data_IF_504548459967
#
_entry.id   IF_504548459967
#
_cell.length_a   1.000
_cell.length_b   1.000
_cell.length_c   1.000
_cell.angle_alpha   90.00
_cell.angle_beta   90.00
_cell.angle_gamma   90.00
#
_symmetry.space_group_name_H-M   'P 1'
#
loop_
_entity.id
_entity.type
_entity.pdbx_description
1 polymer ?
#
# COMPACT_ATOMS: atom_id res chain seq x y z
N UNK A 1 17.96 0.18 6.78
CA UNK A 1 17.98 1.57 5.98
C UNK A 1 17.47 2.45 5.99
N UNK A 2 17.26 3.79 5.35
CA UNK A 2 16.60 4.86 5.19
C UNK A 2 16.30 5.69 6.47
N UNK A 3 17.61 5.74 7.46
CA UNK A 3 17.24 6.35 8.66
C UNK A 3 17.41 7.89 8.90
N UNK A 4 17.69 8.77 7.46
CA UNK A 4 17.66 9.85 7.21
C UNK A 4 15.99 10.64 6.59
N UNK A 5 15.13 9.19 6.48
CA UNK A 5 14.09 9.91 5.78
C UNK A 5 13.00 9.58 6.76
N UNK A 6 11.73 9.85 6.62
CA UNK A 6 9.89 10.06 7.05
C UNK A 6 9.64 8.86 6.70
N UNK A 7 9.11 7.92 7.40
CA UNK A 7 8.72 6.77 7.51
C UNK A 7 7.17 6.58 7.58
N UNK A 8 6.42 7.22 6.18
CA UNK A 8 5.09 7.37 6.33
C UNK A 8 4.40 5.92 6.72
N UNK A 9 3.15 5.50 7.52
CA UNK A 9 2.62 3.97 7.40
C UNK A 9 1.48 4.69 8.35
N UNK A 10 0.40 3.89 7.82
CA UNK A 10 -0.97 3.98 8.60
C UNK A 10 -0.37 3.73 10.56
N UNK A 11 -1.48 4.19 11.10
CA UNK A 11 -1.42 4.43 12.31
C UNK A 11 -1.72 3.03 13.10
N UNK A 12 -2.64 2.12 12.64
CA UNK A 12 -3.10 0.92 13.00
C UNK A 12 -2.19 -0.33 12.73
N UNK A 13 -1.71 -0.20 11.78
CA UNK A 13 -0.57 -0.30 10.96
C UNK A 13 0.77 -0.64 11.56
N UNK A 14 1.04 0.21 12.29
CA UNK A 14 2.32 0.76 13.08
C UNK A 14 1.81 -0.37 14.13
N UNK A 15 0.94 0.37 15.10
CA UNK A 15 0.04 -0.07 16.34
C UNK A 15 0.56 -1.78 16.63
N UNK A 16 -0.31 -2.65 15.18
CA UNK A 16 -0.59 -3.60 15.19
C UNK A 16 1.26 -4.96 14.98
N UNK A 17 1.24 -3.85 14.54
CA UNK A 17 3.47 -4.27 13.84
C UNK A 17 3.90 -4.74 15.42
N UNK A 18 3.88 -3.25 15.97
CA UNK A 18 4.77 -3.20 17.32
C UNK A 18 3.77 -3.83 18.40
N UNK A 19 2.69 -4.45 18.42
CA UNK A 19 2.26 -5.16 19.24
C UNK A 19 2.73 -6.68 19.54
N UNK A 20 2.39 -6.86 17.71
CA UNK A 20 3.64 -8.46 17.52
C UNK A 20 4.65 -8.35 17.81
N UNK A 21 5.62 -7.59 17.79
CA UNK A 21 6.79 -7.28 18.68
C UNK A 21 6.53 -7.42 20.10
N UNK A 22 6.08 -6.66 20.92
CA UNK A 22 6.06 -6.94 22.07
C UNK A 22 5.73 -8.34 22.65
N UNK A 23 4.34 -8.42 21.94
CA UNK A 23 3.87 -10.31 22.19
C UNK A 23 5.35 -11.47 21.71
N UNK A 24 6.30 -10.70 21.28
CA UNK A 24 7.39 -11.73 21.07
C UNK A 24 6.66 -13.21 20.03
N UNK A 25 5.71 -12.67 18.94
CA UNK A 25 5.30 -13.16 18.23
C UNK A 25 6.39 -13.30 17.15
N UNK A 26 6.74 -14.57 16.64
CA UNK A 26 8.22 -15.12 16.14
C UNK A 26 7.74 -15.82 14.48
N UNK A 27 6.20 -16.09 14.55
CA UNK A 27 5.29 -16.17 13.24
C UNK A 27 4.39 -15.76 12.83
N UNK A 28 4.26 -15.63 11.88
CA UNK A 28 2.92 -15.40 10.86
C UNK A 28 3.30 -13.84 9.64
N UNK A 29 3.04 -13.18 9.66
CA UNK A 29 3.56 -12.19 8.62
C UNK A 29 4.05 -11.00 8.67
N UNK A 30 4.52 -10.82 10.00
CA UNK A 30 5.34 -9.53 10.96
C UNK A 30 6.25 -10.30 11.14
N UNK A 31 7.46 -9.64 10.82
CA UNK A 31 8.74 -10.51 10.92
C UNK A 31 9.40 -9.74 12.43
N UNK A 32 9.22 -10.18 13.26
CA UNK A 32 10.18 -9.64 14.82
C UNK A 32 11.17 -9.10 14.78
N UNK A 33 12.25 -9.70 14.15
CA UNK A 33 13.37 -9.25 13.81
C UNK A 33 13.66 -8.18 12.84
N UNK A 34 12.89 -7.79 11.83
CA UNK A 34 13.00 -6.33 11.10
C UNK A 34 12.02 -5.30 12.13
N UNK A 35 11.39 -5.22 12.57
CA UNK A 35 10.65 -4.13 13.87
C UNK A 35 11.35 -3.92 14.57
N UNK A 36 12.49 -4.95 15.81
CA UNK A 36 13.57 -5.12 16.02
C UNK A 36 14.63 -3.75 15.97
N UNK A 37 15.08 -4.10 14.49
CA UNK A 37 15.76 -3.21 13.40
C UNK A 37 15.50 -2.12 13.35
N UNK A 38 13.95 -1.97 13.18
CA UNK A 38 13.55 -0.46 12.58
C UNK A 38 13.45 0.41 13.72
N UNK A 39 13.35 -0.32 15.54
CA UNK A 39 13.61 0.48 16.83
C UNK A 39 14.59 0.51 17.14
N UNK A 40 15.95 -0.02 16.23
CA UNK A 40 17.21 -0.13 16.81
C UNK A 40 17.91 0.85 16.15
N UNK A 41 17.46 1.30 15.23
CA UNK A 41 18.00 2.17 14.00
C UNK A 41 16.77 3.55 14.39
N UNK A 42 16.38 3.72 15.35
CA UNK A 42 15.88 4.81 15.59
C UNK A 42 15.28 5.85 14.34
N UNK A 43 14.37 4.79 13.50
CA UNK A 43 13.52 5.23 12.38
C UNK A 43 12.93 6.71 12.93
N UNK A 44 12.51 7.27 11.78
CA UNK A 44 11.69 8.79 11.89
C UNK A 44 10.21 8.49 11.30
N UNK A 45 9.23 8.06 12.66
CA UNK A 45 7.87 7.37 11.62
C UNK A 45 6.83 9.07 11.79
N UNK A 46 6.06 9.01 10.68
CA UNK A 46 4.79 9.75 10.47
C UNK A 46 3.25 8.66 10.53
N UNK A 47 2.50 9.12 10.97
CA UNK A 47 1.35 8.21 11.12
C UNK A 47 0.46 8.96 10.00
N UNK A 48 -0.43 7.99 9.36
CA UNK A 48 -1.91 9.06 8.80
C UNK A 48 -2.85 8.30 9.64
N UNK A 49 -3.64 8.83 10.65
CA UNK A 49 -4.55 8.68 10.91
C UNK A 49 -5.92 8.07 10.34
N UNK A 50 -6.67 7.03 10.97
CA UNK A 50 -7.79 6.14 10.82
C UNK A 50 -8.83 7.49 9.52
N UNK A 51 -9.11 8.44 10.19
CA UNK A 51 -9.97 9.41 9.48
C UNK A 51 -9.31 10.57 8.75
N UNK A 52 -7.85 10.05 8.06
CA UNK A 52 -7.42 10.88 7.41
C UNK A 52 -7.28 10.53 5.94
N UNK A 53 -8.26 11.19 4.85
CA UNK A 53 -8.44 10.65 3.43
C UNK A 53 -7.22 10.52 2.88
N UNK A 54 -6.17 11.41 2.86
CA UNK A 54 -5.00 11.76 2.11
C UNK A 54 -4.66 12.45 2.26
N UNK A 55 -2.91 12.49 1.90
CA UNK A 55 -1.86 13.49 1.80
C UNK A 55 -0.96 13.89 0.93
N UNK A 56 -0.70 15.16 0.55
CA UNK A 56 -0.55 14.90 -0.62
C UNK A 56 1.24 15.19 -0.39
N UNK A 57 2.11 14.39 -1.07
CA UNK A 57 3.80 14.41 -0.70
C UNK A 57 4.38 15.11 -1.27
N UNK A 58 3.96 15.22 -2.85
CA UNK A 58 4.08 16.33 -4.08
C UNK A 58 3.54 16.74 -4.67
N UNK A 59 3.64 17.62 -5.62
CA UNK A 59 3.07 18.21 -6.62
C UNK A 59 2.42 17.41 -7.37
N UNK A 60 3.06 15.99 -7.98
CA UNK A 60 2.58 15.02 -8.67
C UNK A 60 2.11 13.79 -7.77
N UNK A 61 2.09 14.26 -6.42
CA UNK A 61 2.39 12.82 -5.50
C UNK A 61 1.13 12.84 -4.60
N UNK A 62 0.43 11.85 -4.26
CA UNK A 62 -0.51 11.84 -3.38
C UNK A 62 -0.78 10.40 -2.76
N UNK A 63 -0.39 10.32 -0.98
CA UNK A 63 -0.63 9.05 -0.91
C UNK A 63 -2.42 9.35 -0.08
N UNK A 64 -2.65 8.01 -0.72
CA UNK A 64 -3.92 7.56 -0.28
C UNK A 64 -4.10 6.20 0.81
N UNK A 65 -4.81 7.18 1.72
CA UNK A 65 -5.54 6.31 3.00
C UNK A 65 -6.16 5.30 2.74
N UNK A 66 -6.56 3.85 2.51
CA UNK A 66 -7.12 2.99 2.44
C UNK A 66 -7.84 2.17 3.40
N UNK A 67 -7.41 2.50 4.49
CA UNK A 67 -8.28 1.77 5.52
C UNK A 67 -7.70 0.80 5.96
N UNK A 68 -8.41 -0.16 7.13
CA UNK A 68 -8.44 -1.68 7.27
C UNK A 68 -8.80 -2.47 5.73
N UNK A 69 -8.45 -3.49 5.22
CA UNK A 69 -8.50 -4.66 4.79
C UNK A 69 -7.57 -5.57 4.32
N UNK A 70 -6.58 -5.48 3.31
CA UNK A 70 -5.88 -6.55 3.77
C UNK A 70 -4.90 -6.84 5.23
N UNK A 71 -4.63 -5.81 5.38
CA UNK A 71 -4.29 -5.71 7.10
C UNK A 71 -4.93 -4.57 8.03
N UNK A 72 -3.99 -4.27 8.64
CA UNK A 72 -4.85 -3.76 9.85
C UNK A 72 -5.19 -2.35 9.19
N UNK A 73 -3.97 -1.76 8.21
CA UNK A 73 -4.00 -0.27 7.85
C UNK A 73 -3.18 -0.51 6.33
N UNK A 74 -3.74 0.24 5.34
CA UNK A 74 -3.55 -0.17 3.90
C UNK A 74 -3.73 1.36 3.42
N UNK A 75 -1.77 1.65 2.67
CA UNK A 75 -1.81 3.11 2.53
C UNK A 75 -1.58 2.90 0.98
N UNK A 76 -1.89 3.80 -0.01
CA UNK A 76 -1.50 3.90 -1.62
C UNK A 76 -0.94 4.89 -1.88
N UNK A 77 -0.54 4.64 -3.66
CA UNK A 77 -0.03 6.43 -3.76
C UNK A 77 -0.67 6.16 -5.20
N UNK A 78 -1.43 7.59 -5.12
CA UNK A 78 -1.77 8.06 -6.70
C UNK A 78 -0.54 9.50 -7.34
N UNK A 79 -0.11 8.59 -8.29
CA UNK A 79 1.13 9.45 -9.03
C UNK A 79 0.50 10.16 -10.43
N UNK A 80 0.17 11.60 -10.86
CA UNK A 80 0.91 11.85 -12.13
C UNK A 80 1.87 12.18 -12.77
N UNK A 81 1.57 11.53 -13.77
CA UNK A 81 3.11 11.56 -14.87
C UNK A 81 2.65 12.33 -15.96
N UNK A 82 3.65 13.50 -16.61
CA UNK A 82 3.53 13.78 -17.92
C UNK A 82 2.93 12.97 -19.14
N UNK A 83 3.76 11.84 -18.90
CA UNK A 83 3.62 11.23 -19.99
C UNK A 83 2.91 9.80 -19.95
N UNK A 84 3.10 9.53 -18.78
CA UNK A 84 2.21 8.25 -18.54
C UNK A 84 0.74 8.39 -18.34
N UNK A 85 0.34 9.33 -17.42
CA UNK A 85 -0.91 9.83 -17.05
C UNK A 85 -0.48 9.09 -15.63
N UNK A 86 -2.08 8.85 -14.90
CA UNK A 86 -2.15 8.52 -13.56
C UNK A 86 -1.78 7.45 -13.45
N UNK A 87 -1.09 7.20 -11.98
CA UNK A 87 -1.14 5.68 -11.90
C UNK A 87 -1.35 5.51 -10.37
N UNK A 88 -2.54 4.47 -10.07
CA UNK A 88 -2.26 4.04 -8.52
C UNK A 88 -1.79 2.86 -8.31
N UNK A 89 -0.78 2.85 -7.20
CA UNK A 89 -0.21 2.02 -6.66
C UNK A 89 -0.87 1.29 -5.54
N UNK A 90 -1.04 0.33 -6.02
CA UNK A 90 -2.87 -0.35 -5.10
C UNK A 90 -2.21 -0.87 -3.94
N UNK A 91 -0.56 -1.41 -3.74
CA UNK A 91 -0.06 -2.86 -2.89
C UNK A 91 -1.18 -4.07 -2.55
N UNK A 92 -0.94 -4.46 -1.92
CA UNK A 92 -1.82 -5.45 -1.01
C UNK A 92 -3.52 -5.13 -1.20
N UNK A 93 -3.80 -4.01 -1.09
CA UNK A 93 -5.22 -3.32 -1.31
C UNK A 93 -5.69 -3.81 -2.10
N UNK A 94 -5.31 -4.48 -3.38
CA UNK A 94 -5.56 -5.53 -4.44
C UNK A 94 -4.26 -6.42 -5.16
N UNK A 95 -4.20 -7.42 -4.86
CA UNK A 95 -3.36 -8.22 -5.34
C UNK A 95 -2.71 -8.37 -6.71
N UNK A 96 -3.83 -8.86 -7.74
CA UNK A 96 -4.05 -8.85 -8.55
C UNK A 96 -5.08 -8.55 -9.73
N UNK A 97 -5.10 -8.43 -11.10
CA UNK A 97 -5.99 -8.53 -11.96
C UNK A 97 -7.26 -9.28 -11.54
N UNK A 98 -7.15 -10.43 -11.08
CA UNK A 98 -8.32 -11.68 -10.45
C UNK A 98 -8.67 -10.72 -9.61
N UNK A 99 -8.34 -10.45 -8.77
CA UNK A 99 -8.92 -9.76 -7.26
C UNK A 99 -9.41 -8.64 -7.64
N UNK A 100 -8.68 -8.02 -8.55
CA UNK A 100 -9.93 -6.72 -9.06
C UNK A 100 -11.23 -6.83 -9.49
N UNK A 101 -10.79 -8.13 -10.14
CA UNK A 101 -12.39 -8.75 -10.99
C UNK A 101 -12.78 -7.72 -12.37
N UNK A 102 -14.12 -7.67 -12.89
CA UNK A 102 -15.15 -7.75 -11.93
C UNK A 102 -15.33 -9.53 -12.17
N UNK A 103 -15.85 -10.28 -10.96
CA UNK A 103 -16.83 -9.46 -9.24
C UNK A 103 -15.30 -9.70 -8.66
N UNK A 104 -15.20 -8.86 -7.70
CA UNK A 104 -14.28 -8.80 -6.67
C UNK A 104 -14.08 -10.02 -6.27
N UNK A 105 -12.71 -10.44 -5.58
CA UNK A 105 -12.22 -11.34 -5.02
C UNK A 105 -11.18 -11.16 -4.42
N UNK A 106 -11.88 -11.64 -2.73
CA UNK A 106 -10.86 -11.01 -1.73
C UNK A 106 -10.19 -12.23 -1.61
N UNK A 107 -8.97 -11.97 -0.65
CA UNK A 107 -7.49 -12.68 -0.85
C UNK A 107 -8.00 -14.06 0.13
N UNK A 108 -6.86 -15.12 0.22
CA UNK A 108 -7.49 -16.20 1.42
C UNK A 108 -6.49 -15.29 3.19
N UNK A 109 -5.71 -14.35 2.44
CA UNK A 109 -5.06 -13.68 3.83
C UNK A 109 -6.10 -12.21 4.02
N UNK A 110 -6.47 -11.96 4.68
CA UNK A 110 -7.64 -10.98 4.97
C UNK A 110 -8.15 -10.70 6.48
N UNK A 111 -7.75 -9.45 6.98
CA UNK A 111 -7.82 -8.69 8.12
C UNK A 111 -9.40 -7.85 7.95
N UNK A 112 -9.67 -7.38 7.26
CA UNK A 112 -10.90 -6.90 7.36
C UNK A 112 -11.49 -6.97 6.14
N UNK A 113 -12.57 -7.80 5.58
CA UNK A 113 -13.06 -8.50 4.50
C UNK A 113 -14.01 -7.21 4.06
N UNK A 114 -14.79 -6.53 4.65
CA UNK A 114 -15.44 -5.18 4.19
C UNK A 114 -15.00 -4.24 4.07
N UNK A 115 -13.68 -4.23 4.81
CA UNK A 115 -13.14 -2.61 4.35
C UNK A 115 -11.82 -3.25 3.25
N UNK A 116 -11.65 -4.76 2.84
CA UNK A 116 -11.26 -4.56 1.16
C UNK A 116 -12.13 -4.66 1.05
N UNK A 117 -13.02 -5.03 0.16
CA UNK A 117 -13.93 -4.78 -0.46
C UNK A 117 -14.37 -3.23 -0.76
N UNK A 118 -14.33 -2.46 0.35
CA UNK A 118 -14.82 -1.23 0.07
C UNK A 118 -13.17 -0.05 -0.47
N UNK A 119 -11.69 -0.73 -0.25
CA UNK A 119 -10.62 -0.42 -0.74
C UNK A 119 -10.56 -0.42 -2.03
N UNK A 120 -10.77 -1.70 -2.67
CA UNK A 120 -10.91 -2.00 -4.07
C UNK A 120 -12.03 -1.21 -4.40
N UNK A 121 -13.54 -0.94 -4.26
CA UNK A 121 -13.96 0.09 -5.34
C UNK A 121 -14.00 1.28 -4.83
N UNK A 122 -12.88 1.95 -4.04
CA UNK A 122 -12.47 3.25 -4.00
C UNK A 122 -11.47 3.39 -4.93
N UNK A 123 -10.68 2.06 -5.09
CA UNK A 123 -9.86 2.21 -5.99
C UNK A 123 -10.03 2.14 -7.68
N UNK A 124 -11.17 1.52 -7.42
CA UNK A 124 -12.20 1.77 -9.16
C UNK A 124 -12.49 2.91 -9.15
N UNK A 125 -13.00 3.50 -8.21
CA UNK A 125 -14.12 4.65 -8.68
C UNK A 125 -12.59 5.75 -8.98
N UNK A 126 -11.47 5.74 -8.08
CA UNK A 126 -10.47 6.74 -8.16
C UNK A 126 -9.75 6.17 -9.57
N UNK A 127 -9.64 5.25 -10.36
CA UNK A 127 -9.47 4.87 -11.54
C UNK A 127 -9.45 5.12 -12.61
N UNK A 128 -11.43 5.25 -12.71
CA UNK A 128 -12.49 5.83 -13.53
C UNK A 128 -11.99 7.35 -13.50
N UNK A 129 -12.32 8.13 -12.20
CA UNK A 129 -12.27 9.30 -12.20
C UNK A 129 -10.96 10.37 -12.57
N UNK A 130 -10.30 9.63 -12.57
CA UNK A 130 -8.44 9.59 -12.97
C UNK A 130 -7.88 9.36 -13.82
N UNK A 131 -9.05 8.77 -14.53
CA UNK A 131 -8.26 7.76 -16.28
C UNK A 131 -6.82 7.27 -15.32
N UNK A 132 -6.78 6.63 -14.51
CA UNK A 132 -5.31 5.85 -13.78
C UNK A 132 -5.56 4.55 -13.97
N UNK A 133 -4.17 4.09 -14.58
CA UNK A 133 -3.95 2.16 -14.85
C UNK A 133 -3.82 2.43 -13.19
N UNK A 134 -4.53 1.10 -12.38
CA UNK A 134 -3.93 0.33 -11.06
C UNK A 134 -2.80 -0.57 -11.12
N UNK A 135 -1.75 -0.39 -10.60
CA UNK A 135 -1.01 -1.40 -10.49
C UNK A 135 -0.72 -2.58 -9.44
N UNK A 136 -0.61 -3.48 -9.34
CA UNK A 136 -1.32 -4.38 -8.70
C UNK A 136 -0.04 -4.87 -8.19
N UNK A 137 0.17 -5.30 -6.72
CA UNK A 137 0.97 -5.87 -6.47
C UNK A 137 2.05 -6.97 -6.87
N UNK A 138 0.97 -8.14 -6.58
CA UNK A 138 1.38 -9.62 -7.16
C UNK A 138 0.61 -10.01 -8.71
N UNK A 139 0.51 -9.55 -9.40
CA UNK A 139 0.53 -9.56 -10.71
C UNK A 139 1.22 -9.62 -12.00
N UNK A 140 1.78 -11.20 -12.21
CA UNK A 140 3.16 -11.48 -12.83
C UNK A 140 3.10 -11.50 -13.79
N UNK A 141 1.32 -11.16 -14.81
CA UNK A 141 1.28 -10.84 -16.23
C UNK A 141 1.46 -8.82 -16.22
N UNK A 142 0.97 -8.04 -15.49
CA UNK A 142 1.03 -6.75 -15.54
C UNK A 142 2.78 -6.16 -15.21
N UNK A 143 3.26 -7.38 -14.10
CA UNK A 143 4.87 -7.12 -13.68
C UNK A 143 5.50 -7.34 -14.66
N UNK A 144 5.34 -8.56 -16.10
CA UNK A 144 5.94 -8.98 -16.82
C UNK A 144 6.20 -7.52 -17.61
N UNK A 145 5.11 -6.76 -18.16
CA UNK A 145 4.96 -5.95 -19.08
C UNK A 145 5.59 -4.80 -18.60
N UNK A 146 5.97 -4.42 -16.87
CA UNK A 146 6.21 -3.10 -16.64
C UNK A 146 7.60 -2.63 -17.15
N UNK A 147 8.31 -1.55 -17.55
CA UNK A 147 9.50 -1.11 -17.69
C UNK A 147 10.38 -1.31 -16.66
N UNK A 148 11.33 -2.03 -16.89
CA UNK A 148 12.10 -2.53 -15.20
C UNK A 148 12.76 -0.95 -15.38
N UNK A 149 13.82 -0.94 -14.02
CA UNK A 149 15.05 -0.23 -13.60
C UNK A 149 16.14 -0.20 -14.38
N UNK A 150 16.10 -1.50 -15.09
CA UNK A 150 17.11 -1.53 -15.18
C UNK A 150 16.83 -1.40 -17.41
N UNK A 151 16.07 -1.44 -17.27
CA UNK A 151 15.35 -0.86 -18.78
C UNK A 151 15.19 0.25 -18.89
N UNK A 152 14.96 0.99 -18.10
CA UNK A 152 14.12 2.86 -18.28
C UNK A 152 13.50 2.99 -16.55
N UNK A 153 12.51 4.07 -17.57
CA UNK A 153 11.75 4.49 -16.36
C UNK A 153 10.32 5.25 -17.07
N UNK A 154 9.30 5.61 -16.05
CA UNK A 154 8.31 6.31 -16.56
C UNK A 154 8.28 7.71 -16.57
N UNK A 155 7.97 8.64 -17.45
CA UNK A 155 7.59 9.97 -17.21
C UNK A 155 6.59 9.90 -17.75
#
# INVERSE_FOLDING_TARGET
>A
MFTNATIIVHEDELNGALRCYAEHQKGGAYIWADIDAWIKNHLQWKTIGRNEDQLKLAEDVTLLNFGSGHAWGMLGLHVQLPGTGGIILASDAVYSAENYGPPIKVPGIIYDSLGYVKAVEKIKRLAKETNSQVWFVHDSQQFQSFIKSTEGYYE
#
